data_IF_104893218705
#
_entry.id   IF_104893218705
#
_cell.length_a   1.000
_cell.length_b   1.000
_cell.length_c   1.000
_cell.angle_alpha   90.00
_cell.angle_beta   90.00
_cell.angle_gamma   90.00
#
_symmetry.space_group_name_H-M   'P 1'
#
loop_
_entity.id
_entity.type
_entity.pdbx_description
1 polymer ?
#
# COMPACT_ATOMS: atom_id res chain seq x y z
N UNK A 1 -53.75 -11.20 79.68
CA UNK A 1 -51.78 -11.83 79.32
C UNK A 1 -52.18 -11.53 78.08
N UNK A 2 -52.04 -10.46 76.82
CA UNK A 2 -51.54 -10.49 75.77
C UNK A 2 -50.21 -10.39 75.17
N UNK A 3 -50.04 -11.34 74.88
CA UNK A 3 -48.23 -11.74 74.77
C UNK A 3 -48.52 -10.47 73.09
N UNK A 4 -47.57 -9.27 72.97
CA UNK A 4 -47.12 -8.79 72.09
C UNK A 4 -45.84 -9.25 71.27
N UNK A 5 -45.03 -9.93 71.46
CA UNK A 5 -44.18 -10.93 70.61
C UNK A 5 -44.33 -11.21 69.38
N UNK A 6 -45.24 -12.03 69.27
CA UNK A 6 -45.73 -12.91 67.75
C UNK A 6 -45.89 -12.12 66.89
N UNK A 7 -46.53 -10.44 67.05
CA UNK A 7 -46.75 -10.21 65.95
C UNK A 7 -45.82 -9.01 65.22
N UNK A 8 -44.77 -8.62 65.72
CA UNK A 8 -42.99 -8.38 65.89
C UNK A 8 -42.51 -9.04 64.83
N UNK A 9 -42.14 -10.17 64.92
CA UNK A 9 -41.42 -10.88 64.36
C UNK A 9 -41.41 -11.51 63.18
N UNK A 10 -42.74 -11.54 62.64
CA UNK A 10 -43.37 -11.89 61.30
C UNK A 10 -43.83 -10.80 60.31
N UNK A 11 -43.89 -9.71 60.80
CA UNK A 11 -43.77 -8.30 59.95
C UNK A 11 -42.45 -8.32 59.26
N UNK A 12 -41.13 -8.23 60.61
CA UNK A 12 -39.81 -7.70 60.40
C UNK A 12 -39.28 -8.78 59.29
N UNK A 13 -39.76 -10.15 59.36
CA UNK A 13 -39.49 -11.48 58.67
C UNK A 13 -40.00 -11.07 57.10
N UNK A 14 -41.32 -10.80 56.72
CA UNK A 14 -41.59 -10.53 55.32
C UNK A 14 -41.12 -9.36 54.47
N UNK A 15 -41.07 -7.92 55.65
CA UNK A 15 -40.21 -7.27 55.13
C UNK A 15 -38.70 -7.34 54.60
N UNK A 16 -38.14 -8.09 55.77
CA UNK A 16 -36.96 -8.40 55.02
C UNK A 16 -36.20 -9.09 54.10
N UNK A 17 -37.61 -10.12 53.46
CA UNK A 17 -37.69 -10.88 52.64
C UNK A 17 -37.63 -10.48 51.14
N UNK A 18 -38.55 -9.29 51.15
CA UNK A 18 -39.01 -8.80 50.00
C UNK A 18 -37.77 -7.18 49.34
N UNK A 19 -36.20 -6.94 50.83
CA UNK A 19 -35.86 -6.06 50.73
C UNK A 19 -34.92 -6.92 49.84
N UNK A 20 -34.60 -8.16 50.49
CA UNK A 20 -33.37 -8.77 49.75
C UNK A 20 -33.77 -9.53 48.31
N UNK A 21 -35.30 -9.98 48.13
CA UNK A 21 -35.59 -10.15 46.90
C UNK A 21 -35.45 -9.17 45.89
N UNK A 22 -35.61 -7.97 46.14
CA UNK A 22 -35.33 -6.75 45.24
C UNK A 22 -33.89 -6.41 45.34
N UNK A 23 -33.60 -6.65 46.42
CA UNK A 23 -31.55 -6.86 46.00
C UNK A 23 -30.98 -7.76 45.35
N UNK A 24 -31.52 -8.75 45.16
CA UNK A 24 -30.75 -9.92 44.25
C UNK A 24 -31.35 -9.71 43.24
N UNK A 25 -32.52 -9.12 43.05
CA UNK A 25 -33.46 -8.89 41.68
C UNK A 25 -31.96 -7.64 40.96
N UNK A 26 -32.26 -6.36 41.41
CA UNK A 26 -31.02 -5.43 41.35
C UNK A 26 -29.60 -5.89 41.25
N UNK A 27 -29.20 -6.80 41.52
CA UNK A 27 -27.88 -7.45 41.38
C UNK A 27 -27.55 -8.32 40.35
N UNK A 28 -28.36 -9.17 40.34
CA UNK A 28 -28.61 -10.12 38.92
C UNK A 28 -28.69 -9.07 37.67
N UNK A 29 -29.30 -8.26 37.74
CA UNK A 29 -29.57 -7.07 36.14
C UNK A 29 -28.59 -6.35 36.03
N UNK A 30 -27.52 -5.73 37.10
CA UNK A 30 -26.49 -4.99 37.34
C UNK A 30 -25.14 -5.95 36.61
N UNK A 31 -25.25 -7.38 36.90
CA UNK A 31 -24.07 -8.57 36.70
C UNK A 31 -24.84 -8.79 34.92
N UNK A 32 -25.95 -8.61 34.30
CA UNK A 32 -25.88 -8.91 33.19
C UNK A 32 -25.53 -8.13 32.46
N UNK A 33 -25.76 -6.44 32.23
CA UNK A 33 -25.58 -5.65 31.86
C UNK A 33 -24.46 -5.30 31.69
N UNK A 34 -23.24 -5.44 33.10
CA UNK A 34 -21.56 -5.73 32.81
C UNK A 34 -21.50 -6.94 31.98
N UNK A 35 -22.01 -7.67 31.94
CA UNK A 35 -21.27 -8.79 31.34
C UNK A 35 -21.75 -8.79 29.77
N UNK A 36 -23.16 -7.86 29.38
CA UNK A 36 -23.14 -7.57 28.02
C UNK A 36 -22.27 -6.54 27.60
N UNK A 37 -21.88 -5.15 28.20
CA UNK A 37 -20.78 -4.12 27.90
C UNK A 37 -19.75 -4.64 27.74
N UNK A 38 -19.14 -5.69 28.36
CA UNK A 38 -17.29 -6.14 28.84
C UNK A 38 -17.59 -6.84 27.46
N UNK A 39 -18.75 -7.59 27.30
CA UNK A 39 -18.74 -8.33 25.52
C UNK A 39 -18.75 -7.38 24.44
N UNK A 40 -19.38 -6.14 24.49
CA UNK A 40 -19.66 -5.26 23.62
C UNK A 40 -18.19 -4.75 23.55
N UNK A 41 -17.49 -4.40 24.92
CA UNK A 41 -16.11 -3.54 24.70
C UNK A 41 -15.31 -4.83 24.17
N UNK A 42 -15.01 -5.79 24.44
CA UNK A 42 -14.25 -7.03 23.76
C UNK A 42 -14.55 -7.07 22.28
N UNK A 43 -15.54 -6.40 21.84
CA UNK A 43 -15.82 -7.38 19.90
C UNK A 43 -15.91 -5.34 19.45
N UNK A 44 -15.57 -4.52 20.54
CA UNK A 44 -15.29 -3.23 19.52
C UNK A 44 -13.39 -3.32 19.55
N UNK A 45 -13.42 -3.60 20.80
CA UNK A 45 -11.44 -3.69 20.79
C UNK A 45 -10.66 -4.51 19.63
N UNK A 46 -11.95 -5.40 19.56
CA UNK A 46 -11.34 -6.33 18.10
C UNK A 46 -11.61 -5.70 16.97
N UNK A 47 -12.40 -5.65 16.53
CA UNK A 47 -12.79 -4.33 15.43
C UNK A 47 -11.55 -3.39 15.12
N UNK A 48 -11.18 -2.87 16.43
CA UNK A 48 -10.21 -1.85 16.39
C UNK A 48 -8.95 -2.04 16.00
N UNK A 49 -8.55 -3.40 16.67
CA UNK A 49 -7.10 -3.97 16.45
C UNK A 49 -7.11 -4.34 14.76
N UNK A 50 -8.43 -4.71 14.05
CA UNK A 50 -8.56 -4.98 12.63
C UNK A 50 -8.32 -3.89 11.87
N UNK A 51 -9.28 -3.11 11.87
CA UNK A 51 -9.27 -1.86 11.29
C UNK A 51 -7.50 -0.97 11.27
N UNK A 52 -6.85 -1.20 12.62
CA UNK A 52 -5.73 -0.62 12.57
C UNK A 52 -4.71 -1.34 11.96
N UNK A 53 -5.02 -3.06 11.49
CA UNK A 53 -4.12 -3.64 10.88
C UNK A 53 -4.13 -3.33 9.52
N UNK A 54 -5.53 -3.37 8.70
CA UNK A 54 -5.91 -3.28 7.58
C UNK A 54 -5.29 -1.93 7.31
N UNK A 55 -5.17 -0.68 7.97
CA UNK A 55 -4.94 -0.03 7.46
C UNK A 55 -3.35 0.40 7.09
N UNK A 56 -2.82 -0.32 8.44
CA UNK A 56 -1.48 -0.25 8.06
C UNK A 56 -0.93 -1.35 6.50
N UNK A 57 -1.74 -2.43 6.54
CA UNK A 57 -1.39 -3.43 5.27
C UNK A 57 -1.40 -2.49 4.50
N UNK A 58 -2.62 -1.42 3.81
CA UNK A 58 -3.07 -0.67 2.93
C UNK A 58 -1.99 0.45 2.87
N UNK A 59 -1.67 1.35 3.79
CA UNK A 59 -0.63 2.00 3.65
C UNK A 59 0.60 1.41 3.15
N UNK A 60 1.42 0.35 3.57
CA UNK A 60 2.47 -0.41 3.24
C UNK A 60 2.15 -1.18 1.97
N UNK A 61 0.80 -1.16 1.65
CA UNK A 61 0.67 -1.32 -0.18
C UNK A 61 0.51 -0.35 -1.18
N UNK A 62 0.24 0.70 -0.88
CA UNK A 62 0.07 1.85 -1.47
C UNK A 62 2.03 2.19 -1.63
N UNK A 63 2.73 2.57 -0.68
CA UNK A 63 3.88 2.88 -0.12
C UNK A 63 4.88 2.16 -1.36
N UNK A 64 4.83 0.43 -1.32
CA UNK A 64 5.01 -0.12 -2.21
C UNK A 64 4.61 -0.07 -3.76
N UNK A 65 3.52 -0.20 -4.12
CA UNK A 65 3.32 0.43 -5.41
C UNK A 65 3.72 1.66 -5.78
N UNK A 66 3.66 2.73 -5.10
CA UNK A 66 4.18 3.87 -5.60
C UNK A 66 5.50 4.10 -5.64
N UNK A 67 6.33 3.20 -5.06
CA UNK A 67 7.49 2.98 -5.44
C UNK A 67 8.23 2.44 -6.41
N UNK A 68 7.45 1.50 -6.24
CA UNK A 68 7.62 0.57 -7.74
C UNK A 68 7.37 1.30 -9.07
N UNK A 69 6.19 1.73 -8.90
CA UNK A 69 5.92 2.77 -9.96
C UNK A 69 7.04 4.23 -10.32
N UNK A 70 7.42 4.47 -9.74
CA UNK A 70 8.58 5.48 -9.66
C UNK A 70 9.70 4.91 -9.96
N UNK A 71 10.13 3.34 -9.63
CA UNK A 71 11.14 2.65 -9.80
C UNK A 71 10.91 2.48 -11.50
N UNK A 72 9.80 1.78 -11.88
CA UNK A 72 9.70 1.46 -13.45
C UNK A 72 9.59 2.68 -14.04
N UNK A 73 8.90 3.65 -13.67
CA UNK A 73 9.03 4.99 -14.49
C UNK A 73 10.51 5.71 -15.10
N UNK A 74 11.00 5.45 -13.70
CA UNK A 74 12.70 5.93 -14.21
C UNK A 74 13.21 4.71 -14.75
N UNK A 75 12.88 3.40 -15.04
CA UNK A 75 14.04 2.98 -15.74
C UNK A 75 13.81 2.87 -17.33
N UNK A 76 12.36 2.61 -17.41
CA UNK A 76 11.80 3.11 -18.73
C UNK A 76 12.04 4.88 -19.10
N UNK A 77 11.93 5.87 -18.92
CA UNK A 77 12.64 6.67 -19.05
C UNK A 77 14.32 6.76 -19.48
N UNK A 78 14.89 6.02 -18.50
CA UNK A 78 16.37 5.81 -19.13
C UNK A 78 16.43 5.11 -20.06
N UNK A 79 15.68 3.76 -20.27
CA UNK A 79 16.13 2.59 -21.31
C UNK A 79 15.45 3.65 -22.88
N UNK A 80 14.77 4.42 -22.89
CA UNK A 80 14.03 5.51 -23.60
C UNK A 80 15.14 5.92 -24.43
N UNK A 81 16.13 6.95 -23.33
CA UNK A 81 16.95 7.78 -23.70
C UNK A 81 18.19 6.79 -24.46
N UNK A 82 18.52 5.53 -23.85
CA UNK A 82 19.78 4.98 -24.20
C UNK A 82 19.24 4.39 -25.67
N UNK A 83 18.26 4.14 -25.78
CA UNK A 83 17.44 3.69 -27.61
C UNK A 83 17.63 4.79 -28.56
N UNK A 84 17.35 5.53 -28.17
CA UNK A 84 17.90 7.38 -29.02
C UNK A 84 18.71 7.26 -28.98
N UNK A 85 19.84 7.58 -28.15
CA UNK A 85 21.48 7.25 -27.87
C UNK A 85 22.25 6.40 -29.18
N UNK A 86 21.63 5.44 -28.93
CA UNK A 86 21.79 3.84 -29.52
C UNK A 86 21.68 4.24 -31.54
N UNK A 87 20.43 4.63 -31.08
CA UNK A 87 19.13 4.82 -32.82
C UNK A 87 20.54 6.11 -33.39
N UNK A 88 20.58 7.45 -32.99
CA UNK A 88 21.72 8.44 -33.33
C UNK A 88 22.80 8.00 -33.90
N UNK A 89 23.81 7.15 -32.92
CA UNK A 89 25.05 6.77 -32.96
C UNK A 89 25.29 5.59 -34.04
N UNK A 90 24.18 4.66 -34.43
CA UNK A 90 24.06 3.74 -35.45
C UNK A 90 23.51 5.00 -36.94
N UNK A 91 23.06 6.08 -37.26
CA UNK A 91 22.43 6.77 -37.73
C UNK A 91 23.98 7.85 -38.20
N UNK A 92 24.82 8.00 -37.27
CA UNK A 92 26.23 8.94 -37.75
C UNK A 92 27.01 7.77 -38.38
N UNK A 93 27.26 6.60 -38.36
CA UNK A 93 28.04 5.22 -38.52
C UNK A 93 27.66 5.28 -39.92
N UNK A 94 25.40 4.85 -40.05
CA UNK A 94 25.60 4.13 -41.02
C UNK A 94 25.29 5.57 -42.66
N UNK A 95 25.41 6.83 -41.83
CA UNK A 95 24.89 7.83 -43.27
C UNK A 95 26.94 7.85 -44.10
N UNK A 96 27.75 7.58 -43.47
CA UNK A 96 29.28 7.28 -44.33
C UNK A 96 29.70 6.35 -44.67
N UNK A 97 28.70 5.20 -43.74
CA UNK A 97 28.84 3.38 -45.00
C UNK A 97 27.82 3.89 -46.14
N UNK A 98 26.58 4.31 -46.00
CA UNK A 98 26.16 4.38 -47.63
C UNK A 98 26.64 5.24 -48.40
N UNK A 99 27.56 6.04 -48.29
CA UNK A 99 28.01 6.94 -49.32
C UNK A 99 29.19 5.96 -49.78
N UNK A 100 29.93 5.12 -49.24
CA UNK A 100 31.08 4.22 -49.40
C UNK A 100 30.58 3.13 -50.45
N UNK A 101 29.00 2.32 -49.72
CA UNK A 101 28.68 0.89 -50.52
C UNK A 101 26.92 1.62 -50.76
N UNK A 102 26.76 2.30 -51.72
CA UNK A 102 25.23 2.48 -51.88
C UNK A 102 24.27 1.55 -52.27
N UNK A 103 25.10 0.29 -52.78
CA UNK A 103 24.08 -0.96 -53.70
C UNK A 103 23.89 -1.97 -52.46
N UNK A 104 24.58 -1.73 -51.18
CA UNK A 104 24.88 -3.02 -50.14
C UNK A 104 23.50 -3.40 -49.73
N UNK A 105 22.23 -4.25 -49.99
CA UNK A 105 21.25 -4.34 -49.34
C UNK A 105 21.28 -5.05 -47.75
N UNK A 106 22.51 -5.18 -47.22
CA UNK A 106 22.82 -5.31 -45.76
C UNK A 106 22.47 -3.69 -45.24
N UNK A 107 22.38 -2.77 -45.68
CA UNK A 107 22.61 -1.53 -45.49
C UNK A 107 20.98 -1.14 -45.19
N UNK A 108 20.45 -1.72 -46.10
CA UNK A 108 18.62 -1.19 -46.76
C UNK A 108 18.09 -2.08 -45.21
N UNK A 109 18.70 -3.67 -45.12
CA UNK A 109 18.08 -4.39 -44.39
C UNK A 109 18.21 -3.74 -42.71
N UNK A 110 19.71 -3.54 -42.26
CA UNK A 110 19.66 -2.85 -40.96
C UNK A 110 19.03 -1.41 -40.54
N UNK A 111 18.74 -0.56 -41.69
CA UNK A 111 18.06 0.29 -41.50
C UNK A 111 16.28 0.15 -41.31
N UNK A 112 16.01 -0.85 -41.78
CA UNK A 112 14.77 -1.19 -41.41
C UNK A 112 14.70 -2.74 -40.27
N UNK A 113 15.40 -2.65 -39.73
CA UNK A 113 15.11 -3.19 -38.60
C UNK A 113 15.55 -2.63 -37.40
N UNK A 114 16.66 -1.18 -37.45
CA UNK A 114 16.42 0.10 -36.51
C UNK A 114 14.66 0.56 -36.76
N UNK A 115 14.37 0.99 -37.71
CA UNK A 115 13.14 1.81 -37.89
C UNK A 115 12.33 0.99 -36.94
N UNK A 116 12.01 -0.36 -37.08
CA UNK A 116 10.90 -1.01 -36.06
C UNK A 116 11.48 -1.00 -35.05
N UNK A 117 12.89 -1.56 -34.01
CA UNK A 117 13.33 -1.43 -33.17
C UNK A 117 13.50 -0.31 -32.23
N UNK A 118 13.64 0.77 -32.98
CA UNK A 118 13.81 2.45 -32.31
C UNK A 118 12.77 3.63 -32.73
N UNK A 119 11.58 3.27 -32.89
CA UNK A 119 10.62 4.37 -33.43
C UNK A 119 11.35 6.30 -32.74
N UNK A 120 10.88 7.30 -33.97
CA UNK A 120 10.91 8.30 -33.24
C UNK A 120 10.24 8.92 -32.62
N UNK A 121 9.97 9.63 -31.79
CA UNK A 121 9.11 10.22 -30.93
C UNK A 121 9.45 11.62 -31.24
N UNK A 122 8.33 12.09 -32.26
CA UNK A 122 8.53 13.48 -32.30
C UNK A 122 8.57 14.76 -31.69
N UNK A 123 7.68 14.22 -29.66
CA UNK A 123 7.52 15.22 -29.23
C UNK A 123 8.60 15.50 -28.38
N UNK A 124 9.67 14.89 -28.36
CA UNK A 124 10.82 15.14 -27.03
C UNK A 124 12.07 15.78 -27.49
N UNK A 125 12.81 16.89 -26.63
CA UNK A 125 13.97 17.77 -27.54
C UNK A 125 15.28 16.84 -27.43
N UNK A 126 15.94 16.60 -28.15
CA UNK A 126 17.04 16.16 -28.55
C UNK A 126 18.53 16.94 -27.69
N UNK A 127 18.88 16.97 -26.34
CA UNK A 127 19.95 17.38 -25.93
C UNK A 127 20.87 16.08 -25.73
N UNK A 128 21.71 16.43 -26.53
CA UNK A 128 22.72 15.55 -26.17
C UNK A 128 23.16 14.82 -25.65
N UNK A 129 23.78 16.43 -24.79
CA UNK A 129 25.01 16.43 -23.93
C UNK A 129 24.33 16.50 -22.30
N UNK A 130 22.92 16.53 -22.11
CA UNK A 130 22.32 15.78 -21.16
C UNK A 130 21.83 14.45 -21.64
N UNK A 131 21.92 14.16 -22.34
CA UNK A 131 21.68 12.35 -22.86
C UNK A 131 22.95 11.58 -21.97
N UNK A 132 23.97 12.16 -22.56
CA UNK A 132 25.13 11.09 -22.68
C UNK A 132 25.66 11.76 -20.93
N UNK A 133 25.36 12.49 -20.11
CA UNK A 133 25.69 12.88 -18.70
C UNK A 133 24.54 12.17 -17.77
N UNK A 134 23.51 11.13 -18.51
CA UNK A 134 22.53 10.83 -17.66
C UNK A 134 22.63 9.21 -17.90
N UNK A 135 23.81 8.64 -18.67
CA UNK A 135 24.49 7.29 -18.87
C UNK A 135 25.45 7.29 -17.93
N UNK A 136 26.78 8.31 -18.08
CA UNK A 136 27.41 8.26 -17.13
C UNK A 136 27.38 8.32 -15.46
N UNK A 137 26.73 8.24 -15.07
CA UNK A 137 26.24 8.22 -13.93
C UNK A 137 26.14 6.09 -13.47
N UNK A 138 27.38 6.51 -12.97
CA UNK A 138 27.23 4.46 -12.23
C UNK A 138 26.19 4.44 -11.16
N UNK A 139 25.22 3.20 -11.50
CA UNK A 139 24.31 3.35 -10.84
C UNK A 139 25.01 2.96 -9.10
N UNK A 140 24.67 4.44 -8.39
CA UNK A 140 25.31 4.18 -6.81
C UNK A 140 24.89 3.37 -6.44
N UNK A 141 26.13 2.51 -5.74
CA UNK A 141 25.89 1.42 -4.70
C UNK A 141 24.83 1.31 -4.12
N UNK A 142 24.00 0.35 -4.23
CA UNK A 142 22.85 -0.04 -3.49
C UNK A 142 23.68 -0.71 -2.17
N UNK A 143 23.80 0.13 -1.27
CA UNK A 143 24.29 -0.72 -0.35
C UNK A 143 23.40 -1.32 0.45
N UNK A 144 23.68 -2.85 0.33
CA UNK A 144 23.55 -4.29 1.25
C UNK A 144 23.78 -3.80 2.72
N UNK A 145 22.56 -3.26 3.55
CA UNK A 145 22.07 -3.05 4.71
C UNK A 145 20.94 -3.71 5.47
#
# INVERSE_FOLDING_TARGET
>A
MSDPGAAAGEAGGIFAGAVALLYAIGKGMAWLLNWKDARAQSRAAKLQVWHDELAKKEKDQDERDRQYRQHIETQLRRLALENRVLRRAFELVAEPLRRLEPDNPKLAQAQSMLDRAFPLDPGLPIDMGALLSMIDEPGGEAELV
#
